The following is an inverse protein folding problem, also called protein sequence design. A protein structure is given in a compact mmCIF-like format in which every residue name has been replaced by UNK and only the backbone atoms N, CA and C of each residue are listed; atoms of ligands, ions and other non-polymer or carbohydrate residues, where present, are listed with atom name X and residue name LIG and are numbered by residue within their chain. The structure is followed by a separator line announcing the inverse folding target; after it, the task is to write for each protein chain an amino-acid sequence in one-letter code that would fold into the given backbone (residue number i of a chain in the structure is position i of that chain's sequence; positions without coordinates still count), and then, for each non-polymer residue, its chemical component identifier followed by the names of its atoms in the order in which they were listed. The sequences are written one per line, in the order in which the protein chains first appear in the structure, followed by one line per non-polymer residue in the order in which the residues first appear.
data_IF_486993501160
#
_entry.id   IF_486993501160
#
_cell.length_a   1.000
_cell.length_b   1.000
_cell.length_c   1.000
_cell.angle_alpha   90.00
_cell.angle_beta   90.00
_cell.angle_gamma   90.00
#
_symmetry.space_group_name_H-M   'P 1'
#
loop_
_entity.id
_entity.type
_entity.pdbx_description
1 polymer ?
#
# COMPACT_ATOMS: atom_id res chain seq x y z
N UNK A 1 3.77 -3.45 -19.55
CA UNK A 1 2.77 -4.09 -20.75
C UNK A 1 1.49 -3.50 -20.63
N UNK A 2 0.93 -2.85 -21.46
CA UNK A 2 -0.33 -2.57 -21.79
C UNK A 2 -1.45 -3.88 -20.76
N UNK A 3 -1.10 -5.09 -21.43
CA UNK A 3 -1.79 -6.31 -21.26
C UNK A 3 -1.95 -6.30 -19.61
N UNK A 4 -0.87 -5.72 -19.26
CA UNK A 4 -0.89 -5.72 -17.46
C UNK A 4 -2.22 -5.22 -16.42
N UNK A 5 -1.87 -3.99 -16.95
CA UNK A 5 -3.05 -2.71 -16.97
C UNK A 5 -4.50 -3.41 -16.81
N UNK A 6 -4.70 -3.94 -18.42
CA UNK A 6 -5.68 -4.36 -19.03
C UNK A 6 -6.18 -5.90 -17.87
N UNK A 7 -5.27 -6.49 -17.55
CA UNK A 7 -5.68 -7.50 -16.73
C UNK A 7 -5.80 -7.06 -15.24
N UNK A 8 -5.71 -5.74 -14.58
CA UNK A 8 -5.71 -5.17 -13.68
C UNK A 8 -4.80 -5.19 -12.62
N UNK A 9 -3.33 -5.77 -13.17
CA UNK A 9 -2.20 -6.27 -12.51
C UNK A 9 -1.39 -4.73 -12.53
N UNK A 10 -0.80 -4.41 -11.07
CA UNK A 10 -0.54 -3.02 -10.30
C UNK A 10 0.43 -3.68 -10.38
N UNK A 11 1.86 -3.19 -10.62
CA UNK A 11 3.02 -3.52 -10.45
C UNK A 11 3.56 -2.09 -8.99
N UNK A 12 4.31 -2.36 -8.41
CA UNK A 12 4.82 -1.18 -7.09
C UNK A 12 4.91 -0.06 -7.44
N UNK A 13 5.54 0.71 -8.61
CA UNK A 13 5.12 2.09 -9.40
C UNK A 13 4.29 2.49 -9.32
N UNK A 14 3.50 2.04 -10.00
CA UNK A 14 1.94 2.04 -10.31
C UNK A 14 0.64 2.18 -8.75
N UNK A 15 1.02 1.31 -8.31
CA UNK A 15 0.46 1.53 -6.61
C UNK A 15 0.67 2.72 -6.04
N UNK A 16 2.26 3.20 -6.26
CA UNK A 16 3.00 4.39 -5.70
C UNK A 16 2.37 5.92 -6.55
N UNK A 17 2.51 6.18 -8.01
CA UNK A 17 1.35 6.77 -8.46
C UNK A 17 -0.06 6.82 -8.52
N UNK A 18 -0.65 5.68 -8.10
CA UNK A 18 -1.98 6.00 -7.74
C UNK A 18 -2.64 6.53 -6.36
N UNK A 19 -1.69 6.08 -5.13
CA UNK A 19 -1.85 7.00 -4.07
C UNK A 19 -1.45 8.11 -3.68
N UNK A 20 -0.95 8.88 -4.68
CA UNK A 20 -0.63 10.37 -4.20
C UNK A 20 -1.44 11.12 -5.84
N UNK A 21 -2.37 10.37 -6.43
CA UNK A 21 -3.48 10.66 -7.57
C UNK A 21 -4.85 11.32 -7.10
N UNK A 22 -4.69 12.64 -7.14
CA UNK A 22 -5.77 13.02 -6.80
C UNK A 22 -7.22 12.81 -7.04
N UNK A 23 -7.05 12.53 -8.61
CA UNK A 23 -8.16 12.81 -10.12
C UNK A 23 -8.62 10.72 -9.14
N UNK A 24 -7.89 10.31 -9.09
CA UNK A 24 -8.30 8.74 -8.39
C UNK A 24 -9.03 8.86 -7.49
N UNK A 25 -8.24 10.29 -6.32
CA UNK A 25 -9.30 10.02 -4.91
C UNK A 25 -10.95 10.19 -5.36
N UNK A 26 -10.86 11.34 -6.18
CA UNK A 26 -11.98 11.92 -6.98
C UNK A 26 -13.54 10.91 -7.19
N UNK A 27 -12.59 10.37 -8.22
CA UNK A 27 -13.74 8.83 -8.38
C UNK A 27 -14.17 7.91 -7.28
N UNK A 28 -13.87 8.04 -5.85
CA UNK A 28 -14.42 7.51 -4.80
C UNK A 28 -15.44 8.10 -4.12
N UNK A 29 -16.37 7.37 -4.26
CA UNK A 29 -17.63 7.50 -3.29
C UNK A 29 -16.96 8.20 -1.75
N UNK A 30 -17.79 9.06 -0.78
CA UNK A 30 -17.39 9.19 0.63
C UNK A 30 -16.86 8.01 1.23
N UNK A 31 -17.26 7.48 1.69
CA UNK A 31 -17.10 6.08 1.92
C UNK A 31 -15.49 5.46 1.97
N UNK A 32 -15.72 5.01 0.83
CA UNK A 32 -14.09 4.76 0.02
C UNK A 32 -13.51 5.58 0.05
N UNK A 33 -13.43 7.06 0.23
CA UNK A 33 -12.39 8.03 0.27
C UNK A 33 -12.21 7.77 1.64
N UNK A 34 -12.87 7.87 2.95
CA UNK A 34 -12.11 7.66 3.98
C UNK A 34 -11.35 6.38 4.03
N UNK A 35 -11.59 5.36 3.82
CA UNK A 35 -11.22 4.58 4.25
C UNK A 35 -9.86 4.36 3.19
N UNK A 36 -9.47 5.00 1.82
CA UNK A 36 -8.50 5.18 1.23
C UNK A 36 -7.71 6.43 1.97
N UNK A 37 -7.99 7.15 2.76
CA UNK A 37 -7.14 7.94 3.37
C UNK A 37 -6.71 7.31 4.50
N UNK A 38 -7.33 6.50 5.29
CA UNK A 38 -6.90 5.64 6.54
C UNK A 38 -5.91 4.84 6.07
N UNK A 39 -5.68 4.31 4.56
CA UNK A 39 -4.75 3.36 4.04
C UNK A 39 -3.46 4.44 3.62
N UNK A 40 -3.29 5.28 2.99
CA UNK A 40 -2.61 6.46 3.17
C UNK A 40 -1.76 6.75 4.25
N UNK A 41 -2.47 6.69 5.30
CA UNK A 41 -2.01 7.23 6.28
C UNK A 41 -1.37 5.70 7.43
N UNK A 42 -1.58 4.50 7.36
CA UNK A 42 -0.98 3.35 7.59
C UNK A 42 0.06 3.25 6.84
N UNK A 43 0.35 3.45 5.16
CA UNK A 43 1.32 3.15 4.35
C UNK A 43 2.64 4.55 4.72
N UNK A 44 1.89 5.88 5.37
CA UNK A 44 2.77 6.84 5.25
C UNK A 44 3.45 6.96 6.69
N UNK A 45 3.12 6.42 7.76
CA UNK A 45 3.03 6.52 8.98
C UNK A 45 3.84 5.30 9.71
N UNK A 46 3.84 3.78 8.89
CA UNK A 46 4.00 2.56 9.53
C UNK A 46 4.77 1.95 8.21
N UNK A 47 4.16 1.69 7.16
CA UNK A 47 4.96 0.86 6.22
C UNK A 47 6.13 1.50 5.87
N UNK A 48 6.40 3.32 5.89
CA UNK A 48 7.24 4.35 5.22
C UNK A 48 8.75 3.99 6.37
N UNK A 49 9.38 4.74 6.19
CA UNK A 49 11.32 5.00 6.70
C UNK A 49 10.97 5.31 8.32
N UNK A 50 9.59 5.76 8.62
CA UNK A 50 9.35 5.95 10.47
C UNK A 50 8.38 5.33 10.68
N UNK A 51 8.45 4.16 11.70
CA UNK A 51 7.37 3.86 12.58
C UNK A 51 6.75 4.55 13.76
N UNK A 52 5.39 5.15 13.05
CA UNK A 52 4.80 6.04 14.18
C UNK A 52 4.20 5.60 15.39
N UNK A 53 4.76 6.28 16.60
CA UNK A 53 3.96 5.49 18.07
C UNK A 53 2.85 5.32 18.12
N UNK A 54 2.07 5.80 17.26
CA UNK A 54 0.56 5.38 17.40
C UNK A 54 -0.19 4.35 16.09
N UNK A 55 1.18 3.43 15.35
CA UNK A 55 0.78 2.54 14.51
C UNK A 55 -0.32 1.79 14.36
N UNK A 56 -0.33 1.34 15.93
CA UNK A 56 -1.43 0.16 16.79
C UNK A 56 -2.97 0.72 16.10
N UNK A 57 -2.72 2.22 16.65
CA UNK A 57 -4.38 2.96 15.94
C UNK A 57 -4.79 3.32 14.88
N UNK A 58 -3.51 3.49 14.37
CA UNK A 58 -3.70 3.96 12.42
C UNK A 58 -4.44 2.44 12.10
N UNK A 59 -3.51 1.51 12.13
CA UNK A 59 -3.90 -0.23 11.39
C UNK A 59 -5.52 -0.10 11.82
N UNK A 60 -5.82 -0.23 13.34
CA UNK A 60 -6.76 -0.59 13.83
C UNK A 60 -7.94 0.49 13.25
N UNK A 61 -7.81 1.57 12.92
CA UNK A 61 -8.88 2.27 11.82
C UNK A 61 -9.25 2.28 10.57
N UNK A 62 -8.03 2.05 9.83
CA UNK A 62 -8.24 1.80 8.55
C UNK A 62 -9.20 0.21 8.88
N UNK A 63 -8.67 -0.95 9.25
CA UNK A 63 -9.24 -2.10 9.65
C UNK A 63 -10.55 -2.47 10.09
N UNK A 64 -11.10 -1.39 11.08
CA UNK A 64 -12.71 -0.83 11.49
C UNK A 64 -13.48 -0.30 10.18
N UNK A 65 -12.56 0.57 9.48
CA UNK A 65 -13.16 0.99 8.30
C UNK A 65 -13.18 0.30 7.08
N UNK A 66 -12.53 -0.91 6.65
CA UNK A 66 -12.59 -1.88 5.68
C UNK A 66 -13.50 -3.21 6.13
N UNK A 67 -13.61 -3.18 7.47
CA UNK A 67 -15.58 -4.08 8.00
C UNK A 67 -16.29 -3.26 7.59
N UNK A 68 -16.47 -2.04 8.12
CA UNK A 68 -17.65 -1.26 7.68
C UNK A 68 -17.93 -1.36 6.12
N UNK A 69 -17.25 -1.31 5.54
CA UNK A 69 -17.28 -1.20 4.17
C UNK A 69 -17.52 -2.67 3.33
N UNK A 70 -17.54 -3.96 4.24
CA UNK A 70 -18.04 -5.24 3.76
C UNK A 70 -16.76 -6.14 3.17
N UNK A 71 -15.41 -5.13 3.34
CA UNK A 71 -14.00 -5.83 2.81
C UNK A 71 -13.53 -7.24 3.59
N UNK A 72 -13.74 -8.03 2.74
CA UNK A 72 -12.97 -9.31 3.35
C UNK A 72 -11.73 -9.17 3.88
N UNK A 73 -11.18 -9.90 4.87
CA UNK A 73 -10.16 -9.63 5.32
C UNK A 73 -9.07 -10.80 4.57
N UNK A 74 -8.01 -10.03 3.61
CA UNK A 74 -7.05 -11.18 3.12
C UNK A 74 -6.10 -11.87 4.02
N UNK A 75 -5.94 -13.30 3.51
CA UNK A 75 -4.24 -14.08 4.49
C UNK A 75 -3.56 -12.80 5.14
N UNK A 76 -2.97 -11.67 4.19
CA UNK A 76 -1.96 -11.05 4.14
C UNK A 76 -2.06 -9.61 4.90
N UNK A 77 -3.56 -9.41 5.26
CA UNK A 77 -4.04 -8.81 6.13
C UNK A 77 -4.30 -9.18 7.62
N UNK A 78 -4.43 -9.91 8.05
CA UNK A 78 -4.40 -11.03 9.09
C UNK A 78 -2.96 -11.33 9.67
N UNK A 79 -2.06 -11.53 9.11
CA UNK A 79 -0.81 -11.63 9.38
C UNK A 79 -0.10 -10.45 9.25
N UNK A 80 -0.79 -9.25 8.72
CA UNK A 80 -0.27 -8.24 8.75
C UNK A 80 -0.33 -7.71 10.17
N UNK A 81 -2.00 -7.17 10.57
CA UNK A 81 -2.38 -7.33 12.12
C UNK A 81 -2.05 -7.47 12.85
N UNK A 82 -1.65 -9.28 12.98
CA UNK A 82 -1.05 -10.26 13.98
C UNK A 82 0.00 -9.81 14.57
N UNK A 83 1.24 -9.50 13.61
CA UNK A 83 2.67 -9.28 13.54
C UNK A 83 3.21 -7.77 13.64
N UNK A 84 2.09 -6.64 14.09
CA UNK A 84 2.38 -5.24 13.76
C UNK A 84 3.61 -4.77 15.11
N UNK A 85 4.13 -5.82 15.75
CA UNK A 85 4.97 -5.07 16.68
C UNK A 85 6.05 -5.81 16.33
N UNK A 86 6.45 -6.77 15.09
CA UNK A 86 7.35 -7.43 14.37
C UNK A 86 8.61 -6.69 13.48
N UNK A 87 7.62 -6.12 12.78
CA UNK A 87 8.00 -5.01 11.94
C UNK A 87 9.01 -3.82 12.77
N UNK A 88 10.62 -3.79 12.27
CA UNK A 88 11.47 -2.84 12.62
C UNK A 88 10.70 -1.70 12.56
N UNK A 89 11.48 -0.65 12.75
CA UNK A 89 10.97 1.02 13.14
C UNK A 89 11.06 1.61 11.59
N UNK A 90 12.20 1.37 10.31
CA UNK A 90 12.30 1.81 9.44
C UNK A 90 12.13 0.77 8.42
N UNK A 91 10.94 0.45 7.72
CA UNK A 91 10.15 -0.73 6.75
C UNK A 91 10.84 -0.18 5.35
N UNK A 92 10.48 0.89 5.16
CA UNK A 92 11.42 1.25 3.67
C UNK A 92 12.75 1.11 3.34
N UNK A 93 13.98 0.64 4.32
CA UNK A 93 15.16 0.15 4.48
C UNK A 93 15.08 -1.98 4.27
N UNK A 94 14.00 -2.07 4.51
CA UNK A 94 14.01 -3.72 4.79
C UNK A 94 13.00 -4.01 3.85
N UNK A 95 12.67 -3.05 2.68
CA UNK A 95 11.92 -3.29 1.67
C UNK A 95 12.19 -4.16 0.39
N UNK A 96 11.98 -4.97 -0.14
CA UNK A 96 12.17 -5.79 -1.48
C UNK A 96 12.33 -4.26 -2.63
N UNK A 97 11.72 -3.47 -2.66
CA UNK A 97 11.04 -2.07 -3.76
C UNK A 97 12.37 -1.79 -3.86
N UNK A 98 13.52 -1.62 -3.93
CA UNK A 98 14.43 -1.25 -4.28
C UNK A 98 15.01 -2.63 -5.42
N UNK A 99 14.98 -4.05 -5.25
CA UNK A 99 15.23 -5.44 -5.77
C UNK A 99 14.43 -5.21 -6.82
N UNK A 100 13.08 -4.93 -6.41
CA UNK A 100 11.37 -4.63 -7.82
C UNK A 100 11.68 -3.58 -8.68
N UNK A 101 12.77 -2.40 -8.27
CA UNK A 101 12.82 -1.27 -9.26
C UNK A 101 13.85 -2.03 -9.90
N UNK A 102 15.22 -2.74 -9.61
CA UNK A 102 16.39 -2.94 -9.97
C UNK A 102 16.09 -3.70 -11.27
N UNK A 103 15.07 -4.96 -11.37
CA UNK A 103 14.59 -5.50 -12.16
C UNK A 103 13.65 -4.80 -13.27
N UNK A 104 12.90 -3.67 -12.98
CA UNK A 104 12.49 -3.12 -14.05
C UNK A 104 13.45 -1.99 -14.71
N UNK A 105 14.21 -1.80 -14.15
CA UNK A 105 15.23 -0.88 -14.90
C UNK A 105 15.92 -1.92 -16.32
N UNK A 106 16.42 -2.90 -15.70
CA UNK A 106 17.22 -4.16 -16.17
C UNK A 106 16.45 -4.61 -17.44
N UNK A 107 15.10 -4.58 -17.54
CA UNK A 107 14.22 -4.88 -18.20
C UNK A 107 14.26 -3.79 -19.08
N UNK A 108 14.31 -2.74 -18.84
CA UNK A 108 13.81 -1.26 -19.62
C UNK A 108 15.14 -1.29 -20.44
N UNK A 109 16.64 -1.14 -20.00
CA UNK A 109 17.50 -1.33 -20.88
C UNK A 109 18.26 -2.19 -21.79
N UNK A 110 17.50 -3.61 -21.61
CA UNK A 110 17.69 -4.60 -22.69
C UNK A 110 16.37 -4.74 -23.64
N UNK A 111 15.41 -3.88 -23.86
CA UNK A 111 14.68 -3.14 -24.68
C UNK A 111 15.26 -2.11 -25.69
N UNK A 112 15.88 -1.53 -24.81
CA UNK A 112 16.94 -0.75 -25.74
C UNK A 112 18.01 -0.66 -26.52
#
# INVERSE_FOLDING_TARGET
SEAKLKEGVFVGPDIRKMMFNINFENTMTRNKKEAWVLFKEVVTKFLGNSKDPEYVTIVANMLNKFEKLGCLMSLKIQFFNSHLDYFPENLGDFSEEQGGRFHQDIKLMEKR
#
